data_IF_961466296345
#
_entry.id   IF_961466296345
#
_cell.length_a   1.000
_cell.length_b   1.000
_cell.length_c   1.000
_cell.angle_alpha   90.00
_cell.angle_beta   90.00
_cell.angle_gamma   90.00
#
_symmetry.space_group_name_H-M   'P 1'
#
loop_
_entity.id
_entity.type
_entity.pdbx_description
1 polymer ?
#
# COMPACT_ATOMS: atom_id res chain seq x y z
N UNK A 1 -10.38 15.23 6.31
CA UNK A 1 -10.33 14.23 5.78
C UNK A 1 -9.62 14.22 4.54
N UNK A 2 -8.82 12.82 4.25
CA UNK A 2 -8.22 12.29 2.85
C UNK A 2 -8.41 11.23 2.36
N UNK A 3 -8.08 11.39 0.99
CA UNK A 3 -8.30 10.13 0.17
C UNK A 3 -7.29 9.38 0.07
N UNK A 4 -7.11 8.02 0.67
CA UNK A 4 -6.10 7.39 0.97
C UNK A 4 -6.29 5.96 -0.24
N UNK A 5 -6.01 5.63 -1.26
CA UNK A 5 -5.57 4.00 -2.02
C UNK A 5 -4.56 3.61 -1.36
N UNK A 6 -5.25 1.82 -0.95
CA UNK A 6 -4.39 1.06 -0.19
C UNK A 6 -4.13 -0.18 -1.61
N UNK A 7 -3.01 -0.37 -1.75
CA UNK A 7 -2.77 -1.38 -2.75
C UNK A 7 -2.01 -2.88 -2.55
N UNK A 8 -2.42 -3.62 -2.61
CA UNK A 8 -2.32 -4.97 -2.11
C UNK A 8 -3.64 -5.33 -1.01
N UNK A 9 -4.52 -5.96 -0.90
CA UNK A 9 -5.18 -6.28 0.25
C UNK A 9 -4.68 -7.67 0.90
N UNK A 10 -3.57 -8.13 1.11
CA UNK A 10 -2.88 -9.09 1.73
C UNK A 10 -3.42 -8.23 3.21
N UNK A 11 -2.39 -9.24 4.09
CA UNK A 11 -2.71 -9.10 5.55
C UNK A 11 -2.56 -7.60 6.10
N UNK A 12 -1.26 -7.39 6.19
CA UNK A 12 -0.68 -6.20 6.57
C UNK A 12 -1.79 -4.58 5.60
N UNK A 13 -2.24 -4.78 4.05
CA UNK A 13 -2.90 -3.71 3.56
C UNK A 13 -4.66 -3.88 4.02
N UNK A 14 -5.16 -4.60 4.04
CA UNK A 14 -6.20 -4.86 4.70
C UNK A 14 -6.11 -4.56 6.37
N UNK A 15 -5.17 -4.73 6.94
CA UNK A 15 -4.85 -3.98 8.31
C UNK A 15 -5.22 -2.95 8.71
N UNK A 16 -4.16 -2.12 7.54
CA UNK A 16 -3.48 -0.81 7.73
C UNK A 16 -4.93 -0.03 7.24
N UNK A 17 -5.84 -0.69 6.53
CA UNK A 17 -7.29 0.04 6.65
C UNK A 17 -8.21 1.03 7.68
N UNK A 18 -8.13 -0.31 8.53
CA UNK A 18 -8.57 0.03 10.40
C UNK A 18 -8.31 1.54 10.70
N UNK A 19 -6.75 1.31 11.01
CA UNK A 19 -6.79 3.51 11.55
C UNK A 19 -6.89 4.02 10.45
N UNK A 20 -6.70 3.56 9.27
CA UNK A 20 -7.19 4.85 8.04
C UNK A 20 -8.57 5.65 9.06
N UNK A 21 -9.77 4.08 8.75
CA UNK A 21 -10.77 4.33 8.75
C UNK A 21 -11.46 5.11 9.73
N UNK A 22 -11.04 4.85 10.98
CA UNK A 22 -10.71 5.10 12.53
C UNK A 22 -10.50 6.40 12.64
N UNK A 23 -9.48 7.21 11.66
CA UNK A 23 -9.27 8.72 11.69
C UNK A 23 -10.02 9.54 10.64
N UNK A 24 -11.37 8.67 10.34
CA UNK A 24 -12.11 9.63 9.11
C UNK A 24 -11.31 9.87 8.31
N UNK A 25 -10.73 8.77 7.22
CA UNK A 25 -10.24 9.10 6.00
C UNK A 25 -10.85 8.22 5.12
N UNK A 26 -10.98 9.11 3.80
CA UNK A 26 -11.65 8.19 2.81
C UNK A 26 -10.92 6.89 2.19
N UNK A 27 -11.18 5.59 2.38
CA UNK A 27 -10.14 4.54 2.13
C UNK A 27 -10.78 4.01 1.11
N UNK A 28 -9.65 3.58 -0.31
CA UNK A 28 -10.34 2.34 -1.74
C UNK A 28 -8.95 1.55 -1.14
N UNK A 29 -9.11 0.04 -1.23
CA UNK A 29 -8.69 -1.22 -1.05
C UNK A 29 -8.35 -1.39 -2.61
N UNK A 30 -7.59 -1.83 -2.96
CA UNK A 30 -7.36 -3.14 -4.16
C UNK A 30 -6.52 -4.16 -4.16
N UNK A 31 -7.13 -5.39 -5.10
CA UNK A 31 -6.35 -6.47 -4.72
C UNK A 31 -5.42 -6.57 -6.49
N UNK A 32 -4.32 -5.86 -6.65
CA UNK A 32 -3.71 -6.11 -8.24
C UNK A 32 -3.50 -7.56 -8.90
N UNK A 33 -3.40 -8.77 -8.00
CA UNK A 33 -3.72 -10.00 -8.17
C UNK A 33 -3.98 -10.94 -8.21
N UNK A 34 -4.57 -10.99 -7.12
CA UNK A 34 -5.47 -12.16 -6.88
C UNK A 34 -7.04 -11.90 -7.16
N UNK A 35 -7.58 -11.96 -8.00
CA UNK A 35 -9.00 -11.49 -8.80
C UNK A 35 -9.97 -12.19 -8.18
N UNK A 36 -9.61 -13.27 -7.91
CA UNK A 36 -10.63 -14.38 -7.09
C UNK A 36 -10.94 -14.09 -5.50
N UNK A 37 -10.27 -13.15 -4.90
CA UNK A 37 -9.69 -13.28 -3.22
C UNK A 37 -10.42 -11.86 -3.91
N UNK A 38 -9.80 -11.01 -4.50
CA UNK A 38 -10.82 -9.77 -4.58
C UNK A 38 -12.26 -9.56 -5.18
N UNK A 39 -12.73 -10.64 -5.02
CA UNK A 39 -13.97 -10.70 -5.60
C UNK A 39 -15.12 -11.29 -4.70
N UNK A 40 -14.02 -12.02 -3.51
CA UNK A 40 -14.58 -12.15 -2.30
C UNK A 40 -15.01 -11.26 -1.38
N UNK A 41 -13.84 -10.27 -1.31
CA UNK A 41 -13.40 -9.07 -0.31
C UNK A 41 -14.55 -8.21 -0.91
N UNK A 42 -15.25 -7.88 -2.07
CA UNK A 42 -16.53 -7.35 -2.81
C UNK A 42 -17.59 -7.75 -2.33
N UNK A 43 -17.52 -9.12 -2.33
CA UNK A 43 -19.15 -9.77 -2.09
C UNK A 43 -19.71 -9.89 -0.03
N UNK A 44 -18.57 -10.24 0.92
CA UNK A 44 -18.43 -10.08 1.60
C UNK A 44 -17.74 -9.46 2.68
N UNK A 45 -16.32 -8.76 2.32
CA UNK A 45 -15.70 -8.08 2.72
C UNK A 45 -15.01 -8.81 4.04
N UNK A 46 -14.58 -10.02 3.81
CA UNK A 46 -14.17 -11.28 5.32
C UNK A 46 -12.89 -11.29 4.82
N UNK A 47 -11.47 -11.15 5.46
CA UNK A 47 -10.27 -11.51 5.06
C UNK A 47 -10.05 -12.46 5.67
N UNK A 48 -9.56 -13.51 4.89
CA UNK A 48 -9.47 -14.97 5.94
C UNK A 48 -8.11 -14.74 6.53
N UNK A 49 -7.47 -14.21 6.20
CA UNK A 49 -6.11 -14.35 7.10
C UNK A 49 -5.75 -13.83 8.35
N UNK A 50 -7.12 -12.49 8.58
CA UNK A 50 -7.23 -11.60 9.75
C UNK A 50 -8.22 -12.24 10.43
N UNK A 51 -8.89 -13.17 9.80
CA UNK A 51 -10.53 -13.41 10.41
C UNK A 51 -11.59 -12.68 11.00
N UNK A 52 -11.44 -11.40 10.00
CA UNK A 52 -11.95 -10.03 10.65
C UNK A 52 -12.88 -9.71 9.00
N UNK A 53 -13.95 -9.12 9.12
CA UNK A 53 -14.78 -7.97 8.02
C UNK A 53 -13.96 -6.71 8.22
N UNK A 54 -13.46 -6.34 6.95
CA UNK A 54 -13.26 -4.92 6.74
C UNK A 54 -14.88 -4.02 6.90
N UNK A 55 -14.18 -2.78 7.42
CA UNK A 55 -15.53 -1.68 7.85
C UNK A 55 -16.46 -1.93 6.46
N UNK A 56 -17.53 -1.57 6.90
CA UNK A 56 -18.17 -1.11 5.58
C UNK A 56 -17.59 0.33 5.02
N UNK A 57 -17.00 0.93 5.72
CA UNK A 57 -16.65 2.70 5.33
C UNK A 57 -15.92 2.04 3.89
N UNK A 58 -14.42 1.14 3.97
CA UNK A 58 -13.84 0.46 3.23
C UNK A 58 -14.33 0.54 1.33
N UNK A 59 -14.21 1.22 0.68
CA UNK A 59 -14.51 1.23 -0.87
C UNK A 59 -13.35 -0.19 -1.26
N UNK A 60 -13.88 -0.99 -2.10
CA UNK A 60 -13.03 -1.72 -2.81
C UNK A 60 -13.03 -1.96 -3.79
N UNK A 61 -11.75 -1.32 -4.58
CA UNK A 61 -12.27 -1.13 -6.21
C UNK A 61 -11.37 -1.64 -7.48
N UNK A 62 -11.34 -2.61 -8.15
CA UNK A 62 -10.70 -3.35 -8.85
C UNK A 62 -9.05 -2.51 -9.71
N UNK A 63 -8.23 -3.57 -9.28
CA UNK A 63 -6.81 -2.68 -9.99
C UNK A 63 -7.40 -1.94 -11.18
N UNK A 64 -6.53 -0.89 -11.64
CA UNK A 64 -6.18 -0.34 -13.18
C UNK A 64 -5.93 0.85 -12.91
N UNK A 65 -5.53 1.46 -14.15
CA UNK A 65 -4.79 2.46 -14.19
C UNK A 65 -5.67 3.70 -14.09
N UNK A 66 -6.90 3.75 -14.39
CA UNK A 66 -7.77 4.44 -14.16
C UNK A 66 -8.10 5.15 -12.79
N UNK A 67 -8.15 4.11 -11.96
CA UNK A 67 -7.98 4.04 -10.42
C UNK A 67 -6.37 4.41 -9.98
N UNK A 68 -5.51 4.64 -10.42
CA UNK A 68 -3.61 4.90 -10.26
C UNK A 68 -4.37 7.02 -10.91
N UNK A 69 -5.02 6.81 -11.74
CA UNK A 69 -5.35 8.99 -12.23
C UNK A 69 -6.14 9.31 -11.44
N UNK A 70 -6.92 8.42 -10.49
CA UNK A 70 -7.74 9.32 -9.50
C UNK A 70 -7.08 10.04 -8.46
N UNK A 71 -7.57 11.36 -7.94
CA UNK A 71 -6.53 12.71 -6.90
C UNK A 71 -6.59 11.44 -5.88
N UNK A 72 -5.63 10.96 -5.62
CA UNK A 72 -5.40 10.95 -4.24
C UNK A 72 -4.61 11.21 -3.20
N UNK A 73 -4.51 11.66 -2.03
CA UNK A 73 -3.73 12.19 -1.12
C UNK A 73 -2.33 11.61 -0.46
N UNK A 74 -2.73 10.25 -0.46
CA UNK A 74 -1.79 8.85 -0.13
C UNK A 74 -2.09 8.02 -0.64
N UNK A 75 -1.09 7.02 -1.67
CA UNK A 75 -1.30 5.76 -1.81
C UNK A 75 -0.30 4.91 -1.11
N UNK A 76 -0.52 3.79 -0.37
CA UNK A 76 -0.36 3.37 0.21
C UNK A 76 0.13 2.04 -0.20
N UNK A 77 1.27 1.17 -0.34
CA UNK A 77 1.91 0.47 -1.16
C UNK A 77 2.11 -1.09 -0.09
N UNK A 78 1.06 -2.10 -0.14
CA UNK A 78 0.98 -2.89 0.74
C UNK A 78 1.47 -4.39 0.12
N UNK A 79 1.73 -4.82 -1.06
CA UNK A 79 1.94 -5.86 -2.17
C UNK A 79 3.29 -6.72 -1.78
N UNK A 80 3.27 -7.84 -1.79
CA UNK A 80 4.18 -8.68 -1.39
C UNK A 80 5.55 -7.87 -2.38
N UNK A 81 6.95 -8.56 -1.88
CA UNK A 81 8.23 -7.97 -2.57
C UNK A 81 8.20 -8.10 -4.30
N UNK A 82 7.60 -9.37 -4.73
CA UNK A 82 7.53 -9.67 -6.30
C UNK A 82 6.65 -8.62 -6.49
N UNK A 83 5.73 -8.28 -5.97
CA UNK A 83 4.44 -7.18 -6.28
C UNK A 83 5.12 -5.87 -7.14
N UNK A 84 6.20 -5.34 -6.57
CA UNK A 84 6.54 -4.15 -6.06
C UNK A 84 7.22 -3.64 -7.71
N UNK A 85 7.50 -4.55 -8.28
CA UNK A 85 7.78 -3.96 -9.81
C UNK A 85 6.72 -4.19 -10.74
N UNK A 86 5.40 -4.60 -10.78
CA UNK A 86 4.27 -4.24 -11.51
C UNK A 86 3.68 -3.32 -10.84
N UNK A 87 3.44 -2.99 -9.47
CA UNK A 87 3.21 -1.30 -9.04
C UNK A 87 4.02 -0.28 -9.69
N UNK A 88 5.34 -0.10 -9.48
CA UNK A 88 6.34 0.17 -10.38
C UNK A 88 5.84 0.47 -11.72
N UNK A 89 5.18 -0.35 -12.52
CA UNK A 89 5.06 -0.28 -13.78
C UNK A 89 4.13 0.75 -14.26
N UNK A 90 2.86 0.74 -13.01
CA UNK A 90 1.69 1.54 -13.25
C UNK A 90 2.50 2.66 -12.81
N UNK A 91 2.78 3.18 -11.71
CA UNK A 91 3.26 4.21 -11.15
C UNK A 91 4.06 5.34 -12.00
N UNK A 92 5.17 4.00 -12.61
CA UNK A 92 6.56 5.06 -13.69
C UNK A 92 5.49 6.30 -14.63
N UNK A 93 4.47 6.39 -15.21
CA UNK A 93 3.75 7.32 -15.74
C UNK A 93 3.45 8.30 -15.24
N UNK A 94 3.25 8.09 -13.98
CA UNK A 94 2.35 9.37 -12.85
C UNK A 94 3.36 10.88 -13.26
N UNK A 95 2.58 12.22 -13.96
CA UNK A 95 3.23 13.54 -13.84
C UNK A 95 2.55 14.05 -12.63
N UNK A 96 2.22 13.86 -11.74
CA UNK A 96 1.68 14.92 -11.13
C UNK A 96 2.82 14.08 -9.54
N UNK A 97 2.69 14.61 -8.26
CA UNK A 97 3.99 14.66 -7.15
C UNK A 97 2.41 14.14 -6.52
N UNK A 98 2.92 12.42 -6.20
CA UNK A 98 2.24 12.11 -5.43
C UNK A 98 2.72 11.50 -4.00
N UNK A 99 2.52 11.36 -2.74
CA UNK A 99 2.76 11.04 -1.39
C UNK A 99 2.70 9.16 -1.76
N UNK A 100 3.81 8.49 -0.96
CA UNK A 100 3.46 7.04 -1.21
C UNK A 100 4.23 6.51 -0.03
N UNK A 101 3.51 5.70 0.61
CA UNK A 101 3.86 5.16 2.16
C UNK A 101 3.96 3.81 1.60
N UNK A 102 5.05 2.95 1.74
CA UNK A 102 5.50 2.09 1.12
C UNK A 102 5.44 0.72 2.84
N UNK A 103 4.61 -0.34 2.47
CA UNK A 103 4.59 -1.32 3.77
C UNK A 103 5.51 -2.37 3.59
N UNK A 104 5.78 -2.62 2.21
CA UNK A 104 6.31 -3.93 1.57
C UNK A 104 7.39 -3.67 2.68
N UNK A 105 7.77 -5.07 2.91
CA UNK A 105 9.49 -5.31 3.59
C UNK A 105 10.07 -6.27 2.24
N UNK A 106 11.23 -6.10 2.09
CA UNK A 106 12.01 -6.73 1.62
C UNK A 106 13.01 -6.50 0.58
N UNK A 107 14.07 -7.16 0.67
CA UNK A 107 15.33 -6.33 -0.59
C UNK A 107 15.51 -7.11 -2.02
N UNK A 108 16.39 -6.78 -2.66
CA UNK A 108 16.15 -6.88 -4.04
C UNK A 108 17.49 -6.63 -4.55
N UNK A 109 18.38 -7.54 -5.11
CA UNK A 109 19.48 -7.30 -5.87
C UNK A 109 19.01 -6.66 -7.48
N UNK A 110 19.85 -5.78 -7.00
CA UNK A 110 19.94 -4.74 -8.65
C UNK A 110 21.06 -5.26 -9.18
N UNK A 111 21.06 -6.26 -10.77
CA UNK A 111 21.73 -6.65 -11.07
C UNK A 111 22.77 -5.40 -12.48
N UNK A 112 22.14 -4.21 -12.75
CA UNK A 112 22.45 -3.34 -12.97
C UNK A 112 23.53 -2.49 -12.27
N UNK A 113 23.32 -2.45 -11.31
CA UNK A 113 23.93 -1.59 -10.24
C UNK A 113 25.06 -2.56 -9.37
N UNK A 114 25.09 -3.37 -9.63
CA UNK A 114 25.18 -4.40 -8.67
C UNK A 114 25.13 -4.49 -6.78
N UNK A 115 24.22 -3.91 -6.66
CA UNK A 115 23.95 -3.48 -5.49
C UNK A 115 22.96 -3.91 -4.55
N UNK A 116 22.32 -4.60 -3.48
CA UNK A 116 21.04 -4.92 -2.74
C UNK A 116 20.77 -3.00 -2.33
N UNK A 117 19.02 -3.66 -3.25
CA UNK A 117 18.42 -2.38 -2.95
C UNK A 117 16.78 -2.44 -1.79
N UNK A 118 16.39 -1.47 -1.12
CA UNK A 118 14.83 -2.07 -0.87
C UNK A 118 13.85 -1.68 -1.54
N UNK A 119 12.71 -2.06 -1.30
CA UNK A 119 11.49 -1.90 -2.17
C UNK A 119 11.08 -0.33 -2.06
N UNK A 120 11.29 0.75 -1.13
CA UNK A 120 11.20 1.87 -1.77
C UNK A 120 12.08 2.30 -2.99
N UNK A 121 13.53 1.55 -3.05
CA UNK A 121 14.12 2.24 -3.81
C UNK A 121 14.29 1.82 -5.37
N UNK A 122 13.12 0.73 -5.40
CA UNK A 122 12.97 0.06 -6.58
C UNK A 122 11.74 0.36 -6.84
N UNK A 123 10.76 1.04 -5.99
CA UNK A 123 9.56 1.26 -6.06
C UNK A 123 9.91 2.86 -6.78
N UNK A 124 10.80 4.02 -6.65
CA UNK A 124 10.89 4.81 -7.00
C UNK A 124 11.97 5.13 -8.60
N UNK A 125 12.56 3.89 -9.07
CA UNK A 125 13.09 3.90 -10.25
C UNK A 125 12.25 4.44 -11.32
N UNK A 126 12.70 5.51 -12.23
CA UNK A 126 12.14 6.07 -13.27
C UNK A 126 10.82 6.87 -13.27
N UNK A 127 10.92 7.35 -12.08
CA UNK A 127 9.45 8.54 -11.81
C UNK A 127 10.22 9.53 -10.16
N UNK A 128 10.53 10.54 -10.67
CA UNK A 128 11.15 11.31 -9.29
C UNK A 128 9.65 11.98 -8.98
N UNK A 129 8.69 11.60 -9.43
CA UNK A 129 7.49 12.57 -9.16
C UNK A 129 6.70 11.87 -7.60
N UNK A 130 7.72 10.65 -7.09
CA UNK A 130 6.67 10.32 -6.14
C UNK A 130 8.09 9.98 -5.08
N UNK A 131 7.24 11.07 -3.78
CA UNK A 131 7.70 11.36 -2.88
C UNK A 131 6.80 9.92 -1.32
N UNK A 132 8.08 9.61 -1.56
CA UNK A 132 7.94 7.90 -1.20
C UNK A 132 8.56 8.24 0.49
N UNK A 133 7.90 7.28 0.92
CA UNK A 133 7.73 6.95 2.88
C UNK A 133 7.86 5.73 2.89
N UNK A 134 8.53 5.54 3.74
CA UNK A 134 8.38 3.85 4.07
C UNK A 134 8.13 3.78 5.85
N UNK A 135 7.03 2.69 5.96
CA UNK A 135 6.73 2.23 7.47
C UNK A 135 7.57 1.42 7.67
N UNK A 136 7.99 1.17 8.82
CA UNK A 136 9.28 0.04 9.54
C UNK A 136 8.60 -0.30 10.86
N UNK A 137 9.12 -1.14 11.38
CA UNK A 137 8.98 -1.77 12.90
C UNK A 137 8.35 -2.37 13.60
N UNK A 138 7.72 -2.91 14.13
CA UNK A 138 7.48 -4.29 15.06
C UNK A 138 5.85 -4.27 14.97
N UNK A 139 5.17 -3.92 13.71
CA UNK A 139 3.72 -3.95 13.73
C UNK A 139 3.50 -5.00 13.13
N UNK A 140 2.24 -5.79 13.26
CA UNK A 140 1.51 -6.97 13.34
C UNK A 140 0.61 -7.13 12.80
N UNK A 141 -0.21 -7.14 11.70
CA UNK A 141 -1.40 -7.16 10.62
C UNK A 141 -2.64 -7.38 11.64
N UNK A 142 -2.16 -8.43 12.06
CA UNK A 142 -3.64 -8.92 13.66
C UNK A 142 -3.70 -7.87 14.22
N UNK A 143 -2.24 -7.55 14.83
CA UNK A 143 -2.43 -6.54 16.05
C UNK A 143 -3.13 -5.22 15.76
N UNK A 144 -2.92 -4.88 14.24
CA UNK A 144 -3.32 -3.58 13.94
C UNK A 144 -4.71 -3.42 13.95
N UNK A 145 -5.27 -4.81 13.53
CA UNK A 145 -6.38 -4.85 12.94
C UNK A 145 -7.19 -5.27 14.19
N UNK A 146 -7.02 -5.57 15.04
CA UNK A 146 -7.71 -5.71 16.12
C UNK A 146 -7.65 -4.89 16.98
N UNK A 147 -6.72 -3.41 16.82
CA UNK A 147 -6.69 -2.17 17.42
C UNK A 147 -5.85 -2.01 18.58
N UNK A 148 -4.87 -3.31 18.84
CA UNK A 148 -3.62 -3.33 19.63
C UNK A 148 -2.98 -2.01 19.43
N UNK A 149 -2.56 -1.74 20.91
CA UNK A 149 -1.60 -0.54 20.72
C UNK A 149 0.14 -1.17 19.86
N UNK A 150 0.03 -0.89 18.95
CA UNK A 150 1.44 -0.58 18.00
C UNK A 150 2.51 0.43 17.50
N UNK A 151 3.86 0.41 18.10
CA UNK A 151 4.72 1.26 17.80
C UNK A 151 5.27 0.80 16.05
N UNK A 152 5.62 1.61 15.45
CA UNK A 152 5.83 1.80 14.12
C UNK A 152 6.87 3.18 14.10
N UNK A 153 7.95 2.90 13.05
CA UNK A 153 8.38 4.34 12.17
C UNK A 153 8.46 4.88 10.95
N UNK A 154 7.93 6.28 10.41
CA UNK A 154 7.94 6.05 9.48
C UNK A 154 9.42 7.01 9.18
N UNK A 155 10.18 6.43 8.07
CA UNK A 155 11.16 6.92 7.22
C UNK A 155 10.75 7.75 6.30
N UNK A 156 11.15 9.11 6.28
CA UNK A 156 10.63 10.06 4.77
C UNK A 156 12.59 10.43 4.45
N UNK A 157 12.41 10.48 3.30
CA UNK A 157 13.34 11.20 2.32
C UNK A 157 13.25 12.34 2.44
N UNK A 158 14.91 13.18 3.24
CA UNK A 158 14.75 14.25 3.53
C UNK A 158 15.14 15.41 2.15
N UNK A 159 15.45 14.64 1.08
CA UNK A 159 15.49 15.43 -0.01
C UNK A 159 14.22 15.90 -0.56
N UNK A 160 12.92 15.26 0.07
CA UNK A 160 11.57 16.12 -0.36
C UNK A 160 10.91 16.78 0.46
N UNK A 161 11.51 17.43 1.94
CA UNK A 161 11.39 18.60 2.83
C UNK A 161 11.27 19.50 2.23
#
# INVERSE_FOLDING_TARGET
MRKILVIGAGAMGAAFTFPLVDNNHKVTLTEPYNKDFQKKLLKNKFHPTLKLKLSKKVSIKKFSSELLDEKWDLIVVAVSSIGIEMVRQYLKNIKKKISILVLTKGLKYDQINKKIITMSEQLSKGNQNLNISVLKGPCLAKELAKKIKSYTVIALSLIHI
#
